data_IF_464233050934
#
_entry.id   IF_464233050934
#
_cell.length_a   1.000
_cell.length_b   1.000
_cell.length_c   1.000
_cell.angle_alpha   90.00
_cell.angle_beta   90.00
_cell.angle_gamma   90.00
#
_symmetry.space_group_name_H-M   'P 1'
#
loop_
_entity.id
_entity.type
_entity.pdbx_description
1 polymer ?
#
# COMPACT_ATOMS: atom_id res chain seq x y z
N UNK A 1 -29.82 11.59 -2.52
CA UNK A 1 -28.26 11.75 -3.68
C UNK A 1 -27.40 10.50 -2.84
N UNK A 2 -26.80 10.41 -3.99
CA UNK A 2 -25.79 8.87 -3.91
C UNK A 2 -24.47 9.55 -3.18
N UNK A 3 -23.67 8.88 -2.75
CA UNK A 3 -22.90 9.23 -2.20
C UNK A 3 -21.78 8.26 -2.34
N UNK A 4 -20.48 8.73 -3.51
CA UNK A 4 -19.68 8.04 -3.93
C UNK A 4 -18.28 7.71 -2.24
N UNK A 5 -17.61 6.93 -2.67
CA UNK A 5 -16.79 6.33 -1.29
C UNK A 5 -15.67 7.22 -1.63
N UNK A 6 -15.30 7.91 -0.59
CA UNK A 6 -14.39 8.28 -0.63
C UNK A 6 -13.20 7.68 0.46
N UNK A 7 -11.52 8.10 0.11
CA UNK A 7 -10.92 7.59 0.68
C UNK A 7 -9.90 8.74 1.18
N UNK A 8 -8.84 8.20 2.03
CA UNK A 8 -7.97 8.98 3.08
C UNK A 8 -7.30 8.88 1.60
N UNK A 9 -5.75 9.58 2.48
CA UNK A 9 -3.99 9.27 1.94
C UNK A 9 -3.68 8.10 2.58
N UNK A 10 -3.00 7.56 1.47
CA UNK A 10 -2.24 6.29 1.45
C UNK A 10 -1.32 6.56 3.05
N UNK A 11 -1.44 5.47 4.16
CA UNK A 11 -0.24 5.23 4.89
C UNK A 11 0.91 4.96 4.33
N UNK A 12 2.32 5.14 5.25
CA UNK A 12 3.01 4.98 4.97
C UNK A 12 3.58 3.07 4.32
N UNK A 13 4.95 2.77 3.10
CA UNK A 13 4.99 1.69 3.16
C UNK A 13 5.73 0.95 3.98
N UNK A 14 5.28 -0.44 3.75
CA UNK A 14 5.94 -1.11 4.80
C UNK A 14 7.49 -1.06 4.44
N UNK A 15 8.19 -2.34 5.23
CA UNK A 15 9.23 -2.43 4.86
C UNK A 15 9.50 -3.61 3.57
N UNK A 16 10.41 -3.08 2.88
CA UNK A 16 10.59 -4.33 1.92
C UNK A 16 10.62 -5.56 2.41
N UNK A 17 9.50 -6.24 1.41
CA UNK A 17 9.59 -8.14 2.16
C UNK A 17 10.52 -8.47 1.58
N UNK A 18 11.66 -8.20 1.12
CA UNK A 18 12.89 -8.90 1.49
C UNK A 18 13.94 -7.95 1.71
N UNK A 19 14.74 -8.88 2.55
CA UNK A 19 15.99 -7.95 3.08
C UNK A 19 17.14 -7.18 1.85
N UNK A 20 17.24 -8.39 1.13
CA UNK A 20 18.21 -8.41 0.05
C UNK A 20 18.06 -8.72 -1.56
N UNK A 21 17.93 -7.34 -1.88
CA UNK A 21 17.86 -7.55 -3.52
C UNK A 21 16.28 -7.42 -3.99
N UNK A 22 15.61 -8.11 -4.95
CA UNK A 22 14.14 -7.72 -5.32
C UNK A 22 13.15 -7.52 -4.49
N UNK A 23 12.57 -7.37 -3.63
CA UNK A 23 11.28 -7.85 -2.95
C UNK A 23 10.16 -6.60 -3.27
N UNK A 24 9.32 -6.59 -2.32
CA UNK A 24 7.67 -6.11 -2.60
C UNK A 24 7.35 -5.28 -1.25
N UNK A 25 6.62 -4.00 -1.67
CA UNK A 25 6.47 -3.16 -0.28
C UNK A 25 4.67 -2.94 -0.52
N UNK A 26 4.14 -2.83 0.66
CA UNK A 26 2.68 -2.84 0.69
C UNK A 26 2.03 -1.53 1.31
N UNK A 27 1.38 -0.85 0.80
CA UNK A 27 0.96 -0.18 1.73
C UNK A 27 -0.89 0.29 1.81
N UNK A 28 -0.95 0.89 3.02
CA UNK A 28 -3.10 0.73 3.10
C UNK A 28 -3.67 2.15 3.14
N UNK A 29 -4.72 2.23 3.24
CA UNK A 29 -5.12 3.79 3.04
C UNK A 29 -6.41 3.04 3.74
N UNK A 30 -7.61 4.11 4.54
CA UNK A 30 -8.33 4.28 4.57
C UNK A 30 -9.99 4.62 4.39
N UNK A 31 -11.04 3.86 3.88
CA UNK A 31 -12.60 4.65 3.41
C UNK A 31 -12.89 5.71 4.81
N UNK A 32 -12.92 6.79 4.08
CA UNK A 32 -13.27 8.06 4.90
C UNK A 32 -14.66 8.23 5.18
N UNK A 33 -15.22 8.04 3.61
CA UNK A 33 -17.00 8.23 3.09
C UNK A 33 -16.79 7.30 2.68
N UNK A 34 -18.02 6.25 3.47
CA UNK A 34 -18.38 4.76 2.95
C UNK A 34 -19.31 5.18 1.67
N UNK A 35 -19.72 4.63 0.55
CA UNK A 35 -20.42 4.99 -0.64
C UNK A 35 -22.15 4.61 0.01
N UNK A 36 -23.03 5.12 -0.31
CA UNK A 36 -24.26 5.00 -0.06
C UNK A 36 -25.02 5.68 -1.13
N UNK A 37 -26.16 4.96 -1.04
CA UNK A 37 -27.47 5.13 -1.82
C UNK A 37 -27.03 4.56 -3.40
N UNK A 38 -26.33 3.69 -3.80
CA UNK A 38 -25.42 3.22 -5.08
C UNK A 38 -24.75 3.83 -5.52
N UNK A 39 -24.01 4.83 -4.56
CA UNK A 39 -23.15 5.27 -5.07
C UNK A 39 -21.81 4.48 -5.25
N UNK A 40 -20.73 5.09 -6.19
CA UNK A 40 -19.81 4.23 -6.74
C UNK A 40 -18.74 3.58 -5.50
N UNK A 41 -18.18 2.37 -5.95
CA UNK A 41 -17.65 2.12 -5.05
C UNK A 41 -16.31 2.34 -4.47
N UNK A 42 -15.68 2.14 -3.35
CA UNK A 42 -14.71 2.30 -3.02
C UNK A 42 -12.82 2.14 -3.54
N UNK A 43 -12.12 2.90 -4.02
CA UNK A 43 -11.15 2.52 -4.94
C UNK A 43 -10.34 1.51 -3.75
N UNK A 44 -8.72 1.27 -4.42
CA UNK A 44 -8.21 0.11 -3.52
C UNK A 44 -7.50 0.76 -3.13
N UNK A 45 -8.13 -0.17 -1.52
CA UNK A 45 -7.61 0.29 -0.40
C UNK A 45 -6.10 -0.51 0.18
N UNK A 46 -5.56 -0.91 -1.14
CA UNK A 46 -4.35 -1.77 -0.97
C UNK A 46 -3.23 -1.49 -2.32
N UNK A 47 -2.28 -0.86 -1.92
CA UNK A 47 -1.02 -1.25 -3.02
C UNK A 47 -0.30 -1.92 -2.58
N UNK A 48 0.72 -2.39 -3.72
CA UNK A 48 1.54 -3.00 -4.03
C UNK A 48 2.73 -2.56 -4.89
N UNK A 49 4.23 -2.32 -4.67
CA UNK A 49 5.10 -2.06 -5.45
C UNK A 49 6.28 -2.25 -5.17
N UNK A 50 7.16 -3.11 -6.08
CA UNK A 50 8.42 -3.43 -5.96
C UNK A 50 9.42 -2.76 -5.28
N UNK A 51 10.59 -3.05 -4.40
CA UNK A 51 11.74 -2.64 -3.61
C UNK A 51 12.42 -2.97 -3.97
N UNK A 52 14.05 -2.79 -3.10
CA UNK A 52 14.99 -3.20 -3.64
C UNK A 52 15.38 -3.62 -1.97
N UNK A 53 16.01 -4.56 -1.25
CA UNK A 53 16.06 -4.66 0.09
C UNK A 53 17.44 -4.56 -0.32
N UNK A 54 17.77 -3.35 0.65
CA UNK A 54 19.64 -2.93 1.05
C UNK A 54 19.85 -3.10 2.10
N UNK A 55 19.34 -4.39 2.99
CA UNK A 55 19.93 -4.42 4.49
C UNK A 55 21.30 -4.61 4.18
N UNK A 56 22.28 -3.85 5.42
CA UNK A 56 23.76 -3.84 5.19
C UNK A 56 24.27 -5.26 5.30
N UNK A 57 23.48 -6.77 5.80
CA UNK A 57 23.77 -7.63 6.08
C UNK A 57 24.10 -8.47 4.20
N UNK A 58 22.84 -8.30 3.31
CA UNK A 58 22.79 -8.03 2.23
C UNK A 58 24.69 -8.24 1.40
N UNK A 59 25.63 -7.99 2.08
CA UNK A 59 26.77 -7.56 1.13
C UNK A 59 27.72 -8.46 1.99
N UNK A 60 27.53 -9.18 2.82
CA UNK A 60 28.35 -10.00 3.69
C UNK A 60 28.59 -11.27 2.87
N UNK A 61 28.25 -11.74 1.74
CA UNK A 61 28.77 -12.72 1.60
C UNK A 61 29.87 -12.51 0.31
N UNK A 62 31.16 -12.67 0.75
CA UNK A 62 32.16 -12.55 0.29
C UNK A 62 33.10 -13.25 0.98
#
# INVERSE_FOLDING_TARGET
AAVGCAVGPWGPWSGCSSPCGVGSRARSRQVTVPPRHGGDPCPDLKQRRGCLGQHPTCGTAK
#
